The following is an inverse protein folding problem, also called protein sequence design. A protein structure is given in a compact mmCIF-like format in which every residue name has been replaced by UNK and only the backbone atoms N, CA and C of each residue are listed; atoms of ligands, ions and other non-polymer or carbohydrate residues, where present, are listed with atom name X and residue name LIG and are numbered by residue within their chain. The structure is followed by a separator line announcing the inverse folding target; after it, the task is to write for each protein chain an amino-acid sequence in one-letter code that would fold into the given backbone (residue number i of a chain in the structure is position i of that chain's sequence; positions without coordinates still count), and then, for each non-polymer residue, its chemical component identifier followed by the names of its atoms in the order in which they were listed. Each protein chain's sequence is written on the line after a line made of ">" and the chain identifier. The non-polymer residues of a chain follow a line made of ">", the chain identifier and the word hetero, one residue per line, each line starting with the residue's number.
data_IF_152823139182
#
_entry.id   IF_152823139182
#
_cell.length_a   1.000
_cell.length_b   1.000
_cell.length_c   1.000
_cell.angle_alpha   90.00
_cell.angle_beta   90.00
_cell.angle_gamma   90.00
#
_symmetry.space_group_name_H-M   'P 1'
#
loop_
_entity.id
_entity.type
_entity.pdbx_description
1 polymer ?
#
# COMPACT_ATOMS: atom_id res chain seq x y z
N UNK A 1 55.27 -17.72 -17.03
CA UNK A 1 54.45 -17.25 -15.49
C UNK A 1 53.22 -16.08 -16.35
N UNK A 2 52.03 -16.69 -16.42
CA UNK A 2 51.01 -16.29 -17.53
C UNK A 2 49.74 -15.72 -15.68
N UNK A 3 49.91 -14.64 -14.99
CA UNK A 3 49.21 -14.47 -13.85
C UNK A 3 47.60 -14.43 -14.55
N UNK A 4 46.93 -14.96 -14.64
CA UNK A 4 45.48 -14.36 -14.87
C UNK A 4 45.34 -13.73 -14.20
N UNK A 5 44.78 -12.46 -14.67
CA UNK A 5 43.72 -11.66 -13.99
C UNK A 5 42.41 -12.04 -14.01
N UNK A 6 41.90 -12.66 -12.34
CA UNK A 6 41.03 -12.55 -12.04
C UNK A 6 40.18 -11.72 -12.45
N UNK A 7 39.68 -11.53 -13.44
CA UNK A 7 38.46 -10.21 -13.90
C UNK A 7 37.37 -10.36 -12.86
N UNK A 8 37.83 -8.75 -11.94
CA UNK A 8 36.92 -8.60 -10.66
C UNK A 8 35.42 -7.93 -10.99
N UNK A 9 34.94 -8.54 -12.11
CA UNK A 9 33.34 -8.54 -12.38
C UNK A 9 32.41 -9.20 -12.03
N UNK A 10 32.06 -9.68 -11.15
CA UNK A 10 31.23 -10.16 -10.26
C UNK A 10 30.53 -9.75 -8.81
N UNK A 11 29.92 -8.26 -9.19
CA UNK A 11 29.85 -7.77 -8.43
C UNK A 11 28.56 -7.49 -7.72
N UNK A 12 27.61 -8.58 -7.74
CA UNK A 12 26.66 -9.20 -7.21
C UNK A 12 26.54 -10.69 -7.45
N UNK A 13 26.71 -11.87 -6.50
CA UNK A 13 26.62 -13.39 -6.34
C UNK A 13 25.19 -13.70 -7.41
N UNK A 14 25.31 -14.54 -7.86
CA UNK A 14 23.76 -15.10 -8.43
C UNK A 14 22.80 -15.32 -6.86
N UNK A 15 23.22 -15.56 -5.86
CA UNK A 15 22.20 -15.19 -4.96
C UNK A 15 21.85 -13.98 -4.51
N UNK A 16 22.43 -13.22 -4.28
CA UNK A 16 22.44 -11.96 -4.03
C UNK A 16 21.60 -11.32 -5.03
N UNK A 17 21.17 -12.05 -6.48
CA UNK A 17 20.51 -11.69 -7.44
C UNK A 17 18.82 -12.29 -6.35
N UNK A 18 19.07 -13.66 -6.85
CA UNK A 18 17.35 -14.22 -6.23
C UNK A 18 16.81 -13.85 -5.10
N UNK A 19 17.84 -13.27 -4.04
CA UNK A 19 17.58 -13.04 -2.59
C UNK A 19 16.55 -11.27 -3.20
N UNK A 20 17.45 -10.54 -3.93
CA UNK A 20 16.48 -9.23 -4.15
C UNK A 20 15.41 -9.27 -4.57
N UNK A 21 15.11 -10.20 -5.73
CA UNK A 21 14.12 -10.51 -7.17
C UNK A 21 12.89 -10.96 -5.62
N UNK A 22 13.50 -12.41 -4.65
CA UNK A 22 12.41 -12.91 -4.14
C UNK A 22 11.93 -11.68 -2.65
N UNK A 23 12.25 -10.81 -2.40
CA UNK A 23 12.45 -9.31 -1.28
C UNK A 23 11.03 -8.43 -2.05
N UNK A 24 11.35 -8.32 -3.88
CA UNK A 24 11.07 -7.10 -4.44
C UNK A 24 9.38 -7.87 -4.31
N UNK A 25 9.43 -9.38 -5.27
CA UNK A 25 8.27 -10.04 -4.93
C UNK A 25 7.36 -10.13 -3.81
N UNK A 26 8.30 -10.40 -2.22
CA UNK A 26 7.12 -10.36 -1.22
C UNK A 26 6.40 -8.93 -0.96
N UNK A 27 7.35 -7.37 -1.30
CA UNK A 27 6.71 -6.49 -1.27
C UNK A 27 5.79 -6.03 -1.96
N UNK A 28 5.82 -6.41 -3.40
CA UNK A 28 4.72 -6.70 -4.25
C UNK A 28 3.62 -7.34 -3.13
N UNK A 29 3.35 -8.68 -3.38
CA UNK A 29 2.43 -9.12 -2.86
C UNK A 29 2.24 -8.40 -1.32
N UNK A 30 2.80 -7.97 -0.15
CA UNK A 30 2.38 -7.18 0.55
C UNK A 30 1.82 -6.05 0.48
N UNK A 31 2.03 -5.07 -0.61
CA UNK A 31 1.41 -4.10 -1.24
C UNK A 31 0.09 -4.37 -1.81
N UNK A 32 -0.24 -4.69 -2.59
CA UNK A 32 -1.64 -5.70 -2.78
C UNK A 32 -2.44 -6.05 -1.98
N UNK A 33 -2.31 -7.03 -1.08
CA UNK A 33 -3.00 -7.47 0.39
C UNK A 33 -2.94 -6.20 1.34
N UNK A 34 -1.87 -5.07 1.43
CA UNK A 34 -2.42 -4.13 1.74
C UNK A 34 -3.74 -3.41 1.43
N UNK A 35 -3.41 -2.64 0.09
CA UNK A 35 -4.47 -1.99 -0.41
C UNK A 35 -5.56 -2.74 -0.50
N UNK A 36 -6.30 -4.23 -0.49
CA UNK A 36 -7.20 -4.31 0.15
C UNK A 36 -8.12 -4.29 1.22
N UNK A 37 -7.06 -4.51 2.24
CA UNK A 37 -7.37 -4.22 3.52
C UNK A 37 -7.68 -2.79 3.91
N UNK A 38 -7.09 -1.88 3.35
CA UNK A 38 -7.19 -0.46 3.58
C UNK A 38 -8.67 -0.03 2.77
N UNK A 39 -9.18 -0.63 1.78
CA UNK A 39 -10.69 -0.79 0.72
C UNK A 39 -11.51 -1.16 1.97
N UNK A 40 -10.77 -2.16 2.95
CA UNK A 40 -12.15 -2.59 3.65
C UNK A 40 -12.47 -2.07 4.37
N UNK A 41 -11.03 -1.54 5.29
CA UNK A 41 -11.09 -0.32 6.30
C UNK A 41 -11.83 0.68 5.89
N UNK A 42 -11.55 1.05 4.20
CA UNK A 42 -12.40 2.51 4.00
C UNK A 42 -14.46 2.35 3.85
N UNK A 43 -14.27 1.25 3.78
CA UNK A 43 -15.77 0.78 3.81
C UNK A 43 -16.79 0.85 4.82
N UNK A 44 -15.91 0.24 5.98
CA UNK A 44 -16.14 -0.25 7.39
C UNK A 44 -16.32 1.13 8.61
N UNK A 45 -15.00 1.65 8.21
CA UNK A 45 -15.66 3.39 8.59
C UNK A 45 -16.31 4.28 7.95
N UNK A 46 -16.68 4.24 6.42
CA UNK A 46 -17.82 5.10 6.13
C UNK A 46 -19.47 4.18 6.43
N UNK A 47 -19.50 3.38 6.80
CA UNK A 47 -20.26 2.33 7.85
C UNK A 47 -20.81 2.96 9.08
N UNK A 48 -19.54 3.10 9.87
CA UNK A 48 -19.01 3.86 10.96
C UNK A 48 -20.08 5.32 11.40
N UNK A 49 -19.26 6.43 10.23
CA UNK A 49 -19.65 7.66 9.87
C UNK A 49 -21.36 7.62 9.74
N UNK A 50 -21.56 7.13 8.80
CA UNK A 50 -23.46 7.03 8.24
C UNK A 50 -23.90 6.68 9.82
N UNK A 51 -23.62 5.34 10.52
CA UNK A 51 -24.07 5.24 11.70
C UNK A 51 -24.13 6.78 12.90
N UNK A 52 -23.16 7.28 13.01
CA UNK A 52 -22.63 8.53 13.62
C UNK A 52 -23.88 9.63 13.27
N UNK A 53 -23.96 9.65 11.98
CA UNK A 53 -25.33 10.82 11.63
C UNK A 53 -26.63 10.56 11.59
N UNK A 54 -26.94 9.01 11.57
CA UNK A 54 -28.10 8.41 12.17
C UNK A 54 -28.38 8.39 13.69
N UNK A 55 -27.43 8.73 14.24
CA UNK A 55 -27.24 9.06 15.98
C UNK A 55 -28.00 10.55 15.96
N UNK A 56 -27.22 11.30 15.34
CA UNK A 56 -27.18 12.70 15.65
C UNK A 56 -26.24 13.48 16.02
N UNK A 57 -24.77 12.48 16.65
CA UNK A 57 -24.10 12.50 17.64
C UNK A 57 -23.00 14.27 17.49
N UNK A 58 -23.56 15.05 16.97
CA UNK A 58 -23.01 16.17 16.80
C UNK A 58 -22.21 15.93 15.49
N UNK A 59 -21.86 14.81 15.24
CA UNK A 59 -21.08 14.94 13.92
C UNK A 59 -21.57 15.12 12.48
N UNK A 60 -22.26 15.70 12.22
CA UNK A 60 -23.27 16.58 11.48
C UNK A 60 -22.10 17.73 10.93
N UNK A 61 -22.40 18.08 9.77
CA UNK A 61 -21.90 19.17 8.64
C UNK A 61 -21.56 20.34 10.13
N UNK A 62 -22.36 20.49 11.24
CA UNK A 62 -22.07 22.02 12.30
C UNK A 62 -20.78 21.83 12.72
N UNK A 63 -20.40 20.84 12.92
CA UNK A 63 -18.64 20.35 13.20
C UNK A 63 -17.48 20.24 12.34
N UNK A 64 -17.36 21.36 11.42
CA UNK A 64 -16.10 21.26 10.57
C UNK A 64 -16.11 19.75 9.99
N UNK A 65 -16.74 19.51 9.15
CA UNK A 65 -16.98 18.47 8.08
C UNK A 65 -15.37 17.90 7.46
N UNK A 66 -14.21 19.27 7.57
CA UNK A 66 -13.28 19.25 7.13
C UNK A 66 -12.12 18.97 7.89
N UNK A 67 -12.73 18.84 8.97
CA UNK A 67 -11.70 18.63 10.13
C UNK A 67 -11.75 17.22 11.09
N UNK A 68 -13.13 16.28 10.88
CA UNK A 68 -13.46 15.46 11.07
C UNK A 68 -12.46 14.50 10.63
N UNK A 69 -11.56 13.86 11.60
CA UNK A 69 -10.61 12.84 11.83
C UNK A 69 -11.28 11.33 10.71
N UNK A 70 -12.62 11.41 11.02
CA UNK A 70 -12.99 10.18 10.09
C UNK A 70 -12.67 10.65 8.65
N UNK A 71 -13.62 11.59 8.03
CA UNK A 71 -13.23 11.84 6.47
C UNK A 71 -12.09 11.85 6.40
N UNK A 72 -11.07 12.31 7.22
CA UNK A 72 -9.65 12.91 6.81
C UNK A 72 -9.20 11.31 6.58
N UNK A 73 -9.18 10.12 7.46
CA UNK A 73 -9.07 8.72 7.53
C UNK A 73 -9.53 8.37 6.21
N UNK A 74 -10.58 8.43 6.23
CA UNK A 74 -10.88 7.66 4.86
C UNK A 74 -10.25 8.23 3.87
N UNK A 75 -10.04 9.22 3.55
CA UNK A 75 -9.25 10.01 2.42
C UNK A 75 -7.93 9.35 1.92
N UNK A 76 -7.17 9.45 3.46
CA UNK A 76 -6.35 9.53 3.30
C UNK A 76 -5.75 7.25 3.19
N UNK A 77 -6.51 6.83 3.54
CA UNK A 77 -6.30 5.11 3.03
C UNK A 77 -7.15 4.56 1.87
N UNK A 78 -7.80 5.63 1.36
CA UNK A 78 -8.38 5.64 0.03
C UNK A 78 -7.34 5.52 -1.03
N UNK A 79 -6.80 6.85 -0.74
CA UNK A 79 -5.41 7.62 -1.86
C UNK A 79 -4.68 6.42 -1.96
N UNK A 80 -3.97 6.20 -0.40
CA UNK A 80 -3.04 5.07 -0.26
C UNK A 80 -3.17 3.72 -1.39
N UNK A 81 -4.21 3.27 -0.60
CA UNK A 81 -4.96 2.09 -1.26
C UNK A 81 -4.92 2.24 -3.23
N UNK A 82 -5.27 3.33 -3.29
CA UNK A 82 -4.91 3.34 -4.87
C UNK A 82 -3.62 3.82 -5.19
N UNK A 83 -2.83 4.23 -4.80
CA UNK A 83 -1.37 4.35 -5.15
C UNK A 83 -1.20 3.00 -5.07
N UNK A 84 -1.09 1.78 -3.75
CA UNK A 84 -0.66 0.62 -3.60
C UNK A 84 -1.02 0.20 -5.24
N UNK A 85 -2.34 0.16 -5.44
CA UNK A 85 -3.01 -0.77 -6.60
C UNK A 85 -2.39 -0.17 -7.75
N UNK A 86 -1.80 0.93 -8.57
CA UNK A 86 -1.76 1.90 -9.24
C UNK A 86 -0.09 1.19 -9.92
N UNK A 87 0.44 1.27 -8.78
CA UNK A 87 1.94 0.80 -8.80
C UNK A 87 2.51 -0.67 -8.65
N UNK A 88 1.61 -1.44 -8.06
CA UNK A 88 1.92 -2.87 -7.83
C UNK A 88 0.77 -3.97 -7.97
N UNK A 89 -0.35 -3.37 -8.96
CA UNK A 89 -1.58 -4.68 -9.22
C UNK A 89 -1.63 -4.57 -10.42
N UNK A 90 -0.72 -3.88 -11.18
CA UNK A 90 -0.23 -3.94 -12.97
C UNK A 90 0.27 -5.08 -13.73
N UNK A 91 0.22 -6.86 -12.98
CA UNK A 91 1.15 -7.95 -12.69
C UNK A 91 0.05 -9.25 -13.05
N UNK A 92 -1.09 -8.72 -13.03
CA UNK A 92 -2.13 -9.77 -12.51
C UNK A 92 -2.66 -10.16 -14.38
N UNK A 93 -2.16 -9.51 -15.38
CA UNK A 93 -2.63 -9.56 -16.48
C UNK A 93 -1.20 -10.06 -17.43
N UNK A 94 -0.93 -11.26 -17.83
CA UNK A 94 0.16 -11.97 -18.79
C UNK A 94 0.14 -13.06 -18.83
#
# INVERSE_FOLDING_TARGET
>A
MTQLAMVGDDWLSDNDIKRTQRAIAKRKKAAVACAKKLESAAEALNDFLRACRECDDESSDRVGREWDGRNIMIRDITEYAGWLDAVYGKEQQS
#
